data_IF_303418610933
#
_entry.id   IF_303418610933
#
_cell.length_a   1.000
_cell.length_b   1.000
_cell.length_c   1.000
_cell.angle_alpha   90.00
_cell.angle_beta   90.00
_cell.angle_gamma   90.00
#
_symmetry.space_group_name_H-M   'P 1'
#
loop_
_entity.id
_entity.type
_entity.pdbx_description
1 polymer ?
#
# COMPACT_ATOMS: atom_id res chain seq x y z
N UNK A 1 -0.49 3.62 7.57
CA UNK A 1 -0.67 4.61 7.98
C UNK A 1 -0.31 5.98 8.00
N UNK A 2 -1.21 7.03 7.32
CA UNK A 2 -0.92 8.13 6.57
C UNK A 2 0.22 9.13 7.55
N UNK A 3 1.59 9.23 7.21
CA UNK A 3 2.74 9.58 7.69
C UNK A 3 3.30 11.09 7.18
N UNK A 4 2.28 11.78 8.83
CA UNK A 4 2.65 13.53 8.89
C UNK A 4 3.96 13.62 9.22
N UNK A 5 4.37 12.97 10.20
CA UNK A 5 5.46 13.07 11.61
C UNK A 5 5.38 11.32 11.86
N UNK A 6 6.74 11.25 12.17
CA UNK A 6 7.57 10.26 13.35
C UNK A 6 5.98 10.29 14.36
N UNK A 7 6.27 11.19 15.09
CA UNK A 7 5.65 11.62 16.14
C UNK A 7 3.70 10.89 15.84
N UNK A 8 3.40 11.62 14.96
CA UNK A 8 2.23 11.30 14.89
C UNK A 8 1.70 10.00 14.39
N UNK A 9 2.52 9.18 13.73
CA UNK A 9 2.74 7.87 13.54
C UNK A 9 2.67 6.81 15.16
N UNK A 10 3.63 7.14 15.47
CA UNK A 10 3.50 6.69 17.15
C UNK A 10 2.42 6.80 17.86
N UNK A 11 1.86 7.71 17.62
CA UNK A 11 0.08 8.17 18.63
C UNK A 11 -1.03 7.59 18.28
N UNK A 12 -0.54 7.40 16.50
CA UNK A 12 -2.04 6.58 15.78
C UNK A 12 -1.93 4.74 16.31
N UNK A 13 -0.69 4.49 16.14
CA UNK A 13 -0.03 2.70 16.55
C UNK A 13 -0.41 2.97 18.34
N UNK A 14 -0.47 4.21 19.21
CA UNK A 14 -0.65 3.68 20.83
C UNK A 14 -2.15 4.18 20.62
N UNK A 15 -2.79 4.89 19.92
CA UNK A 15 -4.20 4.84 19.87
C UNK A 15 -5.08 3.52 19.57
N UNK A 16 -4.88 3.31 18.32
CA UNK A 16 -5.01 1.90 17.85
C UNK A 16 -5.12 1.04 18.54
N UNK A 17 -3.62 0.54 19.45
CA UNK A 17 -3.65 -0.33 20.37
C UNK A 17 -4.39 -0.26 21.50
N UNK A 18 -4.45 1.06 21.91
CA UNK A 18 -5.73 1.05 23.06
C UNK A 18 -6.84 0.27 22.81
N UNK A 19 -7.41 1.36 21.65
CA UNK A 19 -8.82 0.88 21.42
C UNK A 19 -9.08 -0.50 21.39
N UNK A 20 -8.23 -1.37 20.77
CA UNK A 20 -8.52 -2.52 20.41
C UNK A 20 -7.91 -3.66 21.69
N UNK A 21 -7.65 -2.85 22.76
CA UNK A 21 -6.91 -3.83 24.18
C UNK A 21 -6.12 -4.75 23.60
N UNK A 22 -5.15 -4.82 22.49
CA UNK A 22 -4.39 -6.07 21.80
C UNK A 22 -2.90 -5.15 21.35
N UNK A 23 -2.10 -5.58 21.07
CA UNK A 23 -0.79 -4.97 20.20
C UNK A 23 -1.03 -5.23 18.63
N UNK A 24 -1.84 -4.74 18.00
CA UNK A 24 -2.16 -4.86 16.47
C UNK A 24 -1.28 -4.31 15.85
N UNK A 25 -0.53 -3.17 16.46
CA UNK A 25 -0.07 -2.22 15.29
C UNK A 25 1.38 -2.22 16.20
N UNK A 26 2.36 -3.42 15.81
CA UNK A 26 4.01 -3.49 16.46
C UNK A 26 4.69 -2.71 15.41
N UNK A 27 6.13 -2.64 15.58
CA UNK A 27 7.03 -2.38 14.88
C UNK A 27 7.21 -2.96 13.53
N UNK A 28 7.09 -4.55 13.93
CA UNK A 28 7.22 -5.47 12.55
C UNK A 28 5.94 -5.63 11.65
N UNK A 29 5.00 -4.61 11.83
CA UNK A 29 3.82 -4.58 10.90
C UNK A 29 3.29 -3.45 10.49
N UNK A 30 3.73 -2.26 11.39
CA UNK A 30 3.83 -1.27 10.36
C UNK A 30 4.95 -0.17 9.71
N UNK A 31 4.57 -0.09 8.69
CA UNK A 31 5.36 0.85 7.64
C UNK A 31 5.43 2.09 7.90
N UNK A 32 7.25 2.21 8.61
CA UNK A 32 7.48 3.77 8.56
C UNK A 32 8.74 4.03 7.72
N UNK A 33 8.70 4.40 7.10
CA UNK A 33 9.71 5.38 5.65
C UNK A 33 10.04 7.02 5.81
N UNK A 34 9.53 7.62 6.90
CA UNK A 34 9.11 8.99 6.54
C UNK A 34 10.54 9.57 7.22
N UNK A 35 11.51 8.70 7.80
CA UNK A 35 13.02 9.30 8.10
C UNK A 35 14.08 9.23 6.52
N UNK A 36 13.12 8.19 5.73
CA UNK A 36 13.95 8.33 5.25
C UNK A 36 13.13 9.47 3.12
N UNK A 37 12.16 9.39 3.32
CA UNK A 37 11.00 10.00 2.47
C UNK A 37 10.52 11.06 3.01
N UNK A 38 10.47 11.54 4.08
CA UNK A 38 10.07 12.76 4.72
C UNK A 38 8.34 12.69 4.68
N UNK A 39 7.43 13.76 4.69
CA UNK A 39 5.65 13.07 4.16
C UNK A 39 5.76 13.57 3.25
N UNK A 40 5.26 12.91 1.62
CA UNK A 40 4.89 13.09 0.76
C UNK A 40 3.64 13.38 0.40
N UNK A 41 2.84 13.89 1.43
CA UNK A 41 1.57 14.30 1.37
C UNK A 41 0.97 13.00 1.09
N UNK A 42 -0.43 13.66 -0.37
CA UNK A 42 -0.90 12.05 -0.97
C UNK A 42 -0.28 10.57 -1.43
N UNK A 43 0.92 11.13 -1.80
CA UNK A 43 1.82 10.21 -2.50
C UNK A 43 2.25 8.74 -1.12
N UNK A 44 1.79 9.24 0.06
CA UNK A 44 3.17 8.67 1.31
C UNK A 44 2.57 6.95 1.13
N UNK A 45 1.68 6.55 1.04
CA UNK A 45 1.00 5.18 0.95
C UNK A 45 1.74 4.84 -0.06
N UNK A 46 1.89 4.82 -1.23
CA UNK A 46 2.59 4.36 -2.58
C UNK A 46 3.79 3.98 -2.49
N UNK A 47 4.29 5.59 -2.08
CA UNK A 47 6.15 5.60 -1.71
C UNK A 47 6.42 4.68 -1.04
N UNK A 48 5.77 4.41 0.17
CA UNK A 48 6.16 2.91 1.39
C UNK A 48 5.86 1.81 1.03
N UNK A 49 4.67 1.68 -0.28
CA UNK A 49 4.32 0.06 -0.55
C UNK A 49 5.90 -0.36 -1.77
N UNK A 50 6.68 1.01 -1.94
CA UNK A 50 7.18 0.63 -3.62
C UNK A 50 8.83 0.75 -2.62
N UNK A 51 8.80 1.25 -1.68
CA UNK A 51 10.18 0.62 -0.90
C UNK A 51 9.85 -0.43 -0.25
N UNK A 52 8.94 -0.84 0.17
CA UNK A 52 9.29 -2.23 0.94
C UNK A 52 8.75 -3.11 0.09
N UNK A 53 7.93 -3.25 -1.05
CA UNK A 53 8.68 -4.20 -2.53
C UNK A 53 9.55 -4.69 -2.77
N UNK A 54 10.31 -3.34 -2.68
CA UNK A 54 11.83 -3.39 -3.65
C UNK A 54 12.71 -3.86 -2.50
N UNK A 55 12.62 -3.98 -1.42
CA UNK A 55 12.99 -4.48 -0.06
C UNK A 55 12.99 -6.00 -0.19
N UNK A 56 11.88 -6.42 -0.32
CA UNK A 56 11.50 -7.49 -0.26
C UNK A 56 10.49 -7.83 1.16
N UNK A 57 10.45 -6.67 1.59
CA UNK A 57 9.48 -6.43 2.91
C UNK A 57 7.67 -6.69 2.82
N UNK A 58 7.17 -6.44 1.59
CA UNK A 58 5.78 -6.99 0.79
C UNK A 58 5.95 -7.93 -0.01
N UNK A 59 5.13 -8.72 0.41
CA UNK A 59 4.77 -10.38 -0.65
C UNK A 59 3.92 -10.55 -1.42
N UNK A 60 3.39 -11.13 -2.63
CA UNK A 60 2.44 -11.79 -3.46
C UNK A 60 1.70 -12.19 -2.23
N UNK A 61 0.05 -12.18 -2.15
CA UNK A 61 -0.81 -12.73 -1.62
C UNK A 61 -0.68 -11.82 -0.20
N UNK A 62 -0.20 -10.73 -0.06
CA UNK A 62 0.12 -10.05 1.18
C UNK A 62 -1.07 -9.09 1.27
N UNK A 63 -1.35 -9.10 2.65
CA UNK A 63 -2.97 -7.85 2.87
C UNK A 63 -2.37 -6.73 3.63
N UNK A 64 -2.95 -5.32 2.91
CA UNK A 64 -2.33 -4.19 3.88
C UNK A 64 -3.45 -3.62 4.00
N UNK A 65 -3.37 -2.86 4.92
CA UNK A 65 -4.48 -1.83 5.48
C UNK A 65 -3.68 -0.45 5.68
N UNK A 66 -4.38 0.36 4.79
CA UNK A 66 -4.23 1.93 4.39
C UNK A 66 -4.31 2.21 5.38
N UNK A 67 -4.36 3.36 6.48
CA UNK A 67 -5.18 4.04 7.39
C UNK A 67 -4.73 5.71 6.84
N UNK A 68 -5.70 6.33 6.49
CA UNK A 68 -5.98 6.96 5.76
C UNK A 68 -6.13 8.38 6.37
N UNK A 69 -5.25 9.57 6.30
CA UNK A 69 -5.45 10.77 7.78
C UNK A 69 -5.47 11.64 6.60
N UNK A 70 -6.66 12.96 6.38
CA UNK A 70 -6.10 14.32 5.63
C UNK A 70 -6.74 15.66 6.34
N UNK A 71 -6.30 16.52 6.07
CA UNK A 71 -6.86 17.87 6.27
C UNK A 71 -8.48 18.05 6.88
N UNK A 72 -8.37 18.82 7.60
CA UNK A 72 -10.05 18.56 7.82
C UNK A 72 -10.36 17.33 8.60
N UNK A 73 -9.57 16.74 8.89
CA UNK A 73 -10.11 15.52 9.80
C UNK A 73 -10.87 14.26 9.38
N UNK A 74 -10.07 14.24 7.87
CA UNK A 74 -11.13 13.33 6.49
C UNK A 74 -9.85 12.11 7.37
N UNK A 75 -10.61 10.93 7.81
CA UNK A 75 -10.22 9.81 8.17
C UNK A 75 -11.05 8.61 7.31
N UNK A 76 -10.36 8.13 6.40
CA UNK A 76 -10.29 6.76 5.36
C UNK A 76 -9.46 5.51 5.72
N UNK A 77 -9.98 4.17 5.54
CA UNK A 77 -9.37 3.17 5.27
C UNK A 77 -9.82 2.20 3.85
N UNK A 78 -8.67 2.13 3.85
CA UNK A 78 -8.25 0.81 2.08
C UNK A 78 -7.65 -0.29 2.56
N UNK A 79 -7.88 -1.35 2.26
CA UNK A 79 -7.55 -2.86 2.09
C UNK A 79 -7.35 -3.36 1.11
N UNK A 80 -6.27 -3.66 1.06
CA UNK A 80 -5.66 -4.20 -0.48
C UNK A 80 -5.04 -5.18 -0.28
N UNK A 81 -5.49 -6.37 -1.01
CA UNK A 81 -4.44 -7.85 -1.15
C UNK A 81 -3.86 -7.47 -2.28
N UNK A 82 -2.36 -7.64 -2.05
CA UNK A 82 -1.42 -7.69 -3.16
C UNK A 82 -1.22 -9.05 -3.74
N UNK A 83 -1.59 -9.26 -5.60
CA UNK A 83 -1.60 -10.09 -6.27
C UNK A 83 0.09 -10.51 -6.28
N UNK A 84 0.54 -10.67 -7.51
CA UNK A 84 1.73 -11.03 -8.22
C UNK A 84 2.34 -9.32 -8.85
N UNK A 85 1.75 -8.48 -8.37
CA UNK A 85 1.96 -7.00 -8.38
C UNK A 85 3.41 -6.77 -7.57
N UNK A 86 4.03 -6.93 -6.36
CA UNK A 86 5.43 -7.03 -5.68
C UNK A 86 5.76 -7.40 -6.48
N UNK A 87 6.49 -8.81 -7.22
CA UNK A 87 6.88 -9.98 -7.86
C UNK A 87 7.05 -9.30 -8.97
N UNK A 88 5.93 -8.49 -9.77
CA UNK A 88 5.96 -7.89 -10.88
C UNK A 88 7.14 -6.85 -11.07
N UNK A 89 6.88 -5.88 -9.71
CA UNK A 89 7.83 -4.83 -9.85
C UNK A 89 9.11 -5.24 -9.62
N UNK A 90 9.27 -6.10 -8.87
CA UNK A 90 11.02 -6.48 -8.25
C UNK A 90 11.46 -7.00 -10.20
N UNK A 91 10.76 -7.95 -10.56
CA UNK A 91 11.19 -8.91 -11.13
C UNK A 91 11.25 -7.24 -12.85
N UNK A 92 10.43 -6.06 -12.71
CA UNK A 92 10.76 -5.08 -13.57
C UNK A 92 11.99 -4.33 -13.76
N UNK A 93 12.30 -3.99 -12.00
CA UNK A 93 12.98 -2.96 -11.62
C UNK A 93 14.52 -3.33 -11.20
N UNK A 94 14.94 -4.86 -10.19
CA UNK A 94 15.95 -5.33 -10.57
C UNK A 94 16.52 -6.23 -11.26
N UNK A 95 15.71 -7.13 -12.28
CA UNK A 95 15.67 -7.94 -13.54
C UNK A 95 15.89 -7.42 -14.82
N UNK A 96 15.02 -6.09 -14.95
CA UNK A 96 14.79 -6.01 -16.28
C UNK A 96 14.06 -6.27 -16.93
N UNK A 97 13.07 -7.50 -16.07
CA UNK A 97 11.96 -7.98 -17.34
C UNK A 97 10.68 -6.91 -17.08
N UNK A 98 10.14 -6.84 -17.99
CA UNK A 98 8.94 -6.00 -18.67
C UNK A 98 7.99 -6.88 -18.48
N UNK A 99 6.80 -6.84 -18.10
CA UNK A 99 5.64 -7.22 -18.50
C UNK A 99 4.92 -6.59 -19.65
N UNK A 100 4.40 -7.94 -20.33
CA UNK A 100 4.00 -7.54 -22.09
C UNK A 100 2.87 -6.98 -21.61
N UNK A 101 2.49 -6.16 -22.30
CA UNK A 101 1.21 -5.22 -22.35
C UNK A 101 0.30 -6.56 -22.81
N UNK A 102 -1.30 -6.88 -22.17
CA UNK A 102 -2.09 -7.45 -22.44
C UNK A 102 -2.68 -6.78 -23.30
N UNK A 103 -2.60 -7.60 -24.76
CA UNK A 103 -3.75 -7.57 -25.97
C UNK A 103 -5.32 -7.25 -25.70
N UNK A 104 -5.99 -6.06 -26.20
CA UNK A 104 -7.47 -6.45 -25.83
C UNK A 104 -7.81 -7.57 -26.41
N UNK A 105 -8.37 -8.64 -25.95
CA UNK A 105 -9.37 -9.31 -26.56
C UNK A 105 -10.70 -8.88 -26.82
N UNK A 106 -11.00 -8.80 -28.60
CA UNK A 106 -12.00 -8.48 -29.28
C UNK A 106 -13.29 -8.44 -28.19
N UNK A 107 -14.19 -7.28 -27.89
CA UNK A 107 -15.44 -7.67 -27.40
C UNK A 107 -16.27 -8.35 -28.36
N UNK A 108 -16.59 -9.78 -27.76
CA UNK A 108 -17.72 -10.45 -28.24
C UNK A 108 -18.79 -9.30 -28.32
N UNK A 109 -19.70 -8.84 -29.08
CA UNK A 109 -20.64 -7.98 -29.03
C UNK A 109 -21.97 -9.12 -28.90
N UNK A 110 -22.84 -9.07 -27.56
CA UNK A 110 -23.82 -10.05 -27.95
C UNK A 110 -24.61 -9.50 -29.30
N UNK A 111 -25.41 -10.60 -29.92
CA UNK A 111 -26.27 -10.24 -31.17
C UNK A 111 -27.59 -9.34 -30.72
N UNK A 112 -27.58 -8.23 -31.57
CA UNK A 112 -28.78 -7.34 -31.61
C UNK A 112 -29.53 -8.52 -31.21
N UNK A 113 -30.63 -8.11 -30.49
CA UNK A 113 -32.13 -9.19 -29.73
C UNK A 113 -33.02 -7.73 -31.37
N UNK A 114 -33.27 -8.54 -32.30
CA UNK A 114 -34.46 -8.30 -33.72
C UNK A 114 -35.79 -8.56 -33.11
#
# INVERSE_FOLDING_TARGET
MHQTSDRSLRDAKRAINKAFKKKICTDANTIHNIAERGNTATTTHFVAIWDHILNGNLKSDEHVLLGITGSGQTIGTGIYTFDDLPDRIRASKLEGRHPEKVHPTPRETPPLRT
#
